data_IF_989447487802
#
_entry.id   IF_989447487802
#
_cell.length_a   1.000
_cell.length_b   1.000
_cell.length_c   1.000
_cell.angle_alpha   90.00
_cell.angle_beta   90.00
_cell.angle_gamma   90.00
#
_symmetry.space_group_name_H-M   'P 1'
#
loop_
_entity.id
_entity.type
_entity.pdbx_description
1 polymer ?
#
# COMPACT_ATOMS: atom_id res chain seq x y z
N UNK A 1 -2.57 2.87 30.48
CA UNK A 1 -3.07 4.24 29.04
C UNK A 1 -3.08 2.97 28.13
N UNK A 2 -4.57 2.82 27.59
CA UNK A 2 -4.79 1.62 26.97
C UNK A 2 -5.67 2.51 25.41
N UNK A 3 -4.08 2.00 24.12
CA UNK A 3 -4.46 2.17 23.03
C UNK A 3 -4.03 0.74 22.39
N UNK A 4 -4.31 -0.38 22.60
CA UNK A 4 -4.15 -1.02 21.27
C UNK A 4 -5.22 -1.43 20.39
N UNK A 5 -5.12 0.03 19.83
CA UNK A 5 -5.86 0.15 18.22
C UNK A 5 -5.97 -1.17 17.39
N UNK A 6 -6.58 -2.48 17.12
CA UNK A 6 -7.39 -3.51 16.33
C UNK A 6 -7.82 -2.46 14.78
N UNK A 7 -6.36 -1.77 14.19
CA UNK A 7 -6.94 -1.44 13.08
C UNK A 7 -7.93 -1.95 12.21
N UNK A 8 -8.85 -1.42 11.98
CA UNK A 8 -10.22 -1.56 11.20
C UNK A 8 -10.02 -0.82 10.54
N UNK A 9 -9.77 -1.40 9.16
CA UNK A 9 -9.98 -1.00 7.49
C UNK A 9 -10.78 -2.11 7.14
N UNK A 10 -12.12 -1.48 6.41
CA UNK A 10 -13.02 -2.28 5.73
C UNK A 10 -11.93 -2.36 4.22
N UNK A 11 -12.54 -3.49 3.84
CA UNK A 11 -12.51 -3.55 2.06
C UNK A 11 -12.80 -1.82 1.44
N UNK A 12 -13.44 -1.92 1.58
CA UNK A 12 -14.10 -0.04 0.79
C UNK A 12 -12.82 1.15 1.42
N UNK A 13 -13.13 0.64 2.40
CA UNK A 13 -11.57 1.90 3.12
C UNK A 13 -9.67 1.59 2.85
N UNK A 14 -9.57 0.50 2.37
CA UNK A 14 -8.37 -0.47 1.99
C UNK A 14 -8.58 -0.15 0.63
N UNK A 15 -10.00 -0.68 -0.56
CA UNK A 15 -10.18 0.09 -1.29
C UNK A 15 -9.38 1.77 -1.96
N UNK A 16 -10.22 2.73 -1.14
CA UNK A 16 -9.57 4.27 -1.11
C UNK A 16 -8.57 4.09 -1.22
N UNK A 17 -7.83 3.56 -0.06
CA UNK A 17 -6.05 3.93 0.16
C UNK A 17 -5.10 3.43 -0.59
N UNK A 18 -5.79 2.50 -1.68
CA UNK A 18 -4.66 2.20 -2.70
C UNK A 18 -4.85 2.84 -3.76
N UNK A 19 -6.71 3.61 -4.11
CA UNK A 19 -6.71 4.53 -4.73
C UNK A 19 -6.09 5.70 -4.53
N UNK A 20 -6.06 6.23 -3.80
CA UNK A 20 -5.17 7.27 -3.13
C UNK A 20 -3.79 7.45 -3.55
N UNK A 21 -3.10 6.65 -2.93
CA UNK A 21 -2.12 5.93 -3.29
C UNK A 21 -1.25 5.64 -4.78
N UNK A 22 -2.01 5.30 -5.13
CA UNK A 22 -1.79 4.83 -6.89
C UNK A 22 -1.78 6.15 -7.60
N UNK A 23 -2.44 7.22 -7.63
CA UNK A 23 -2.67 8.91 -7.85
C UNK A 23 -1.02 9.08 -7.52
N UNK A 24 -0.41 8.98 -6.35
CA UNK A 24 0.76 9.80 -5.40
C UNK A 24 1.74 8.36 -5.69
N UNK A 25 2.81 8.70 -6.78
CA UNK A 25 3.74 8.06 -7.00
C UNK A 25 4.87 8.33 -5.90
N UNK A 26 5.09 9.48 -5.84
CA UNK A 26 6.26 9.77 -4.76
C UNK A 26 5.99 9.12 -3.05
N UNK A 27 5.29 8.34 -3.03
CA UNK A 27 4.71 7.42 -1.67
C UNK A 27 5.68 5.81 -2.40
N UNK A 28 5.41 5.80 -3.35
CA UNK A 28 5.88 4.48 -3.26
C UNK A 28 7.17 4.11 -5.02
N UNK A 29 7.31 5.00 -5.17
CA UNK A 29 8.40 4.97 -6.56
C UNK A 29 9.53 5.68 -5.92
N UNK A 30 10.87 4.98 -5.92
CA UNK A 30 11.65 5.37 -5.49
C UNK A 30 12.50 6.46 -6.81
N UNK A 31 12.28 6.49 -7.88
CA UNK A 31 12.70 7.03 -8.76
C UNK A 31 12.14 8.41 -8.84
N UNK A 32 10.84 8.76 -8.15
CA UNK A 32 10.66 10.26 -8.16
C UNK A 32 11.34 11.03 -7.36
N UNK A 33 11.74 11.76 -8.19
CA UNK A 33 12.28 13.24 -7.37
C UNK A 33 11.94 13.22 -5.75
N UNK A 34 10.53 13.72 -5.73
CA UNK A 34 10.25 14.25 -4.11
C UNK A 34 10.32 12.86 -3.30
N UNK A 35 10.56 11.80 -3.89
CA UNK A 35 10.53 10.32 -2.79
C UNK A 35 11.54 10.55 -1.83
N UNK A 36 12.45 11.37 -2.14
CA UNK A 36 13.20 11.68 -0.66
C UNK A 36 12.60 12.67 0.28
N UNK A 37 11.62 13.60 -0.41
CA UNK A 37 10.95 14.46 0.65
C UNK A 37 10.06 14.06 1.49
N UNK A 38 10.72 14.05 2.62
CA UNK A 38 9.41 13.73 3.69
C UNK A 38 8.31 14.54 4.13
N UNK A 39 8.75 16.08 4.04
CA UNK A 39 7.45 16.96 4.08
C UNK A 39 6.62 16.97 2.90
N UNK A 40 6.63 16.80 1.91
CA UNK A 40 5.97 15.71 0.56
C UNK A 40 5.30 14.80 0.92
N UNK A 41 5.69 13.90 1.71
CA UNK A 41 5.22 12.70 1.73
C UNK A 41 4.27 12.86 3.04
N UNK A 42 4.58 13.39 3.44
CA UNK A 42 3.54 13.41 5.03
C UNK A 42 2.28 14.65 4.95
N UNK A 43 2.29 15.91 3.91
CA UNK A 43 1.54 16.27 3.34
C UNK A 43 0.53 15.63 2.49
N UNK A 44 1.18 14.62 1.53
CA UNK A 44 -0.04 13.36 0.72
C UNK A 44 -0.32 12.65 1.85
N UNK A 45 0.07 11.92 2.92
CA UNK A 45 -0.23 11.44 3.80
C UNK A 45 -1.36 11.53 4.52
N UNK A 46 -1.34 13.08 5.50
CA UNK A 46 -2.30 13.49 5.44
C UNK A 46 -3.49 13.90 5.06
N UNK A 47 -3.21 14.00 3.64
CA UNK A 47 -4.34 14.10 2.40
C UNK A 47 -5.47 13.18 2.23
N UNK A 48 -4.35 11.68 2.25
CA UNK A 48 -5.12 10.61 2.08
C UNK A 48 -6.10 10.12 3.35
N UNK A 49 -5.08 10.25 4.65
CA UNK A 49 -6.24 10.06 5.93
C UNK A 49 -7.19 10.74 5.65
N UNK A 50 -7.36 11.93 5.76
CA UNK A 50 -8.65 12.92 5.36
C UNK A 50 -9.28 12.34 4.44
N UNK A 51 -9.16 12.02 3.48
CA UNK A 51 -10.06 11.31 2.82
C UNK A 51 -10.41 9.84 2.86
N UNK A 52 -9.61 9.10 3.40
CA UNK A 52 -10.40 8.04 3.96
C UNK A 52 -11.12 8.02 5.37
N UNK A 53 -11.02 9.10 5.83
CA UNK A 53 -11.03 9.22 6.93
C UNK A 53 -10.86 7.99 8.82
N UNK A 54 -9.28 8.35 7.77
CA UNK A 54 -8.75 7.49 9.27
C UNK A 54 -7.96 8.31 9.75
N UNK A 55 -6.52 7.56 10.94
CA UNK A 55 -4.91 8.44 10.74
C UNK A 55 -3.88 8.18 9.90
N UNK A 56 -3.65 9.16 9.79
CA UNK A 56 -2.36 8.73 9.26
C UNK A 56 -1.83 7.75 9.27
N UNK A 57 -0.85 7.69 10.80
CA UNK A 57 -0.08 6.36 10.57
C UNK A 57 -1.00 4.96 10.60
N UNK A 58 -2.06 5.00 11.10
CA UNK A 58 -2.97 3.58 11.07
C UNK A 58 -2.89 3.46 9.09
N UNK A 59 -3.33 4.40 8.04
CA UNK A 59 -3.38 4.54 6.57
C UNK A 59 -2.09 4.12 6.24
N UNK A 60 -0.84 4.55 6.56
CA UNK A 60 0.95 4.38 6.67
C UNK A 60 0.85 2.50 6.83
N UNK A 61 0.48 2.02 8.16
CA UNK A 61 0.97 0.82 8.62
C UNK A 61 -0.22 -0.23 7.85
N UNK A 62 -1.80 0.24 7.50
CA UNK A 62 -2.65 -0.29 6.27
C UNK A 62 -1.98 -0.66 5.35
N UNK A 63 -1.19 -0.01 4.46
CA UNK A 63 -1.10 0.31 3.46
C UNK A 63 0.38 -0.35 2.74
N UNK A 64 1.05 -0.50 4.12
CA UNK A 64 2.34 -1.37 4.54
C UNK A 64 1.95 -3.08 4.13
N UNK A 65 1.21 -3.38 4.95
CA UNK A 65 0.44 -4.65 5.18
C UNK A 65 -0.19 -5.01 3.61
N UNK A 66 -0.84 -3.99 3.06
CA UNK A 66 -1.19 -4.48 1.70
C UNK A 66 -0.10 -4.45 0.75
N UNK A 67 1.13 -3.61 0.53
CA UNK A 67 2.10 -4.12 -0.24
C UNK A 67 2.73 -5.07 -0.11
N UNK A 68 3.27 -5.06 1.37
CA UNK A 68 3.69 -6.37 1.97
C UNK A 68 2.99 -7.80 1.29
N UNK A 69 1.86 -7.74 1.18
CA UNK A 69 0.99 -8.86 1.40
C UNK A 69 0.86 -9.29 -0.28
N UNK A 70 0.77 -8.34 -1.03
CA UNK A 70 1.03 -7.85 -2.33
C UNK A 70 2.54 -8.55 -2.93
N UNK A 71 3.50 -8.51 -2.68
CA UNK A 71 4.82 -8.58 -2.75
C UNK A 71 5.39 -9.75 -2.49
N UNK A 72 4.60 -10.44 -1.29
CA UNK A 72 4.36 -11.99 -0.61
C UNK A 72 3.48 -13.02 -2.05
N UNK A 73 2.60 -12.30 -2.35
CA UNK A 73 1.78 -13.06 -3.64
C UNK A 73 2.26 -12.73 -4.87
N UNK A 74 3.40 -12.26 -5.16
CA UNK A 74 3.71 -11.72 -6.46
C UNK A 74 5.36 -12.89 -6.49
N UNK A 75 5.78 -13.02 -5.50
CA UNK A 75 7.46 -13.84 -5.14
C UNK A 75 6.87 -15.30 -5.33
N UNK A 76 5.62 -15.49 -4.49
CA UNK A 76 5.36 -17.25 -4.72
C UNK A 76 5.22 -17.66 -6.32
N UNK A 77 5.12 -16.42 -7.16
CA UNK A 77 4.54 -16.79 -9.04
C UNK A 77 5.82 -17.39 -9.35
N UNK A 78 7.42 -17.11 -9.03
CA UNK A 78 8.88 -17.20 -9.31
C UNK A 78 9.21 -18.70 -8.81
N UNK A 79 8.33 -19.62 -7.95
CA UNK A 79 9.41 -20.15 -7.21
C UNK A 79 8.27 -21.66 -7.70
N UNK A 80 8.47 -22.89 -8.54
CA UNK A 80 7.42 -23.94 -8.35
C UNK A 80 6.77 -24.29 -7.42
N UNK A 81 5.67 -24.64 -7.82
CA UNK A 81 4.74 -25.94 -7.22
C UNK A 81 3.84 -24.83 -6.06
N UNK A 82 2.80 -24.63 -6.69
CA UNK A 82 1.42 -25.25 -6.26
C UNK A 82 0.27 -24.76 -6.95
N UNK A 83 -0.47 -25.01 -7.73
CA UNK A 83 -1.74 -24.66 -8.32
C UNK A 83 -2.85 -24.78 -6.63
N UNK A 84 -3.32 -24.18 -6.76
CA UNK A 84 -4.76 -24.49 -5.82
C UNK A 84 -5.48 -22.75 -5.67
N UNK A 85 -5.80 -22.16 -6.54
CA UNK A 85 -7.28 -21.53 -6.00
C UNK A 85 -6.81 -20.39 -5.26
N UNK A 86 -6.47 -19.32 -5.24
CA UNK A 86 -6.28 -17.99 -5.32
C UNK A 86 -7.57 -17.20 -5.67
N UNK A 87 -8.40 -17.02 -4.76
CA UNK A 87 -9.84 -15.62 -4.54
C UNK A 87 -8.82 -14.68 -4.90
N UNK A 88 -8.95 -14.43 -6.09
CA UNK A 88 -8.82 -12.80 -6.52
C UNK A 88 -8.96 -11.72 -5.31
N UNK A 89 -7.36 -11.64 -4.66
CA UNK A 89 -7.65 -10.19 -3.88
C UNK A 89 -8.04 -9.28 -4.60
N UNK A 90 -8.90 -8.82 -4.23
CA UNK A 90 -10.02 -7.42 -5.14
C UNK A 90 -8.70 -6.32 -5.08
N UNK A 91 -8.12 -6.20 -4.24
CA UNK A 91 -7.01 -5.46 -3.84
C UNK A 91 -5.64 -5.23 -4.78
N UNK A 92 -5.68 -6.18 -5.22
CA UNK A 92 -4.47 -6.70 -6.66
C UNK A 92 -4.58 -6.05 -7.57
N UNK A 93 -5.53 -5.80 -8.31
CA UNK A 93 -5.72 -5.37 -9.44
C UNK A 93 -5.39 -3.96 -9.23
N UNK A 94 -5.93 -3.33 -8.52
CA UNK A 94 -5.63 -2.05 -7.80
C UNK A 94 -4.18 -2.14 -7.72
N UNK A 95 -3.51 -2.95 -7.22
CA UNK A 95 -1.97 -3.08 -7.16
C UNK A 95 -1.16 -2.79 -8.15
N UNK A 96 -1.63 -3.33 -9.42
CA UNK A 96 -0.59 -3.71 -10.92
C UNK A 96 0.13 -2.27 -11.00
N UNK A 97 -0.21 -1.43 -10.11
CA UNK A 97 0.99 -0.32 -10.70
C UNK A 97 2.26 -0.26 -10.12
N UNK A 98 2.20 -1.08 -8.94
CA UNK A 98 3.38 -1.25 -8.27
C UNK A 98 4.27 -2.18 -8.85
N UNK A 99 3.73 -3.21 -9.72
CA UNK A 99 4.27 -3.85 -11.11
C UNK A 99 5.91 -3.50 -11.30
N UNK A 100 5.32 -1.73 -12.28
CA UNK A 100 6.45 -1.38 -13.04
C UNK A 100 7.34 -0.74 -11.63
N UNK A 101 7.35 -0.37 -10.69
CA UNK A 101 7.66 0.69 -9.70
C UNK A 101 9.41 -0.24 -9.02
N UNK A 102 11.01 0.48 -9.76
CA UNK A 102 12.23 -0.36 -9.59
C UNK A 102 11.83 0.28 -7.80
N UNK A 103 11.71 -0.80 -6.99
CA UNK A 103 12.37 -0.65 -6.08
C UNK A 103 13.60 -0.79 -5.87
N UNK A 104 14.87 -0.04 -5.60
CA UNK A 104 16.00 0.17 -4.76
C UNK A 104 16.09 -0.68 -3.64
N UNK A 105 16.21 -1.94 -3.48
CA UNK A 105 16.73 -2.52 -2.27
C UNK A 105 18.16 -1.99 -1.69
N UNK A 106 18.16 -0.44 -1.25
CA UNK A 106 19.16 -0.49 -0.33
C UNK A 106 19.36 -1.29 1.24
#
# INVERSE_FOLDING_TARGET
MSKTTKTLFSNIEDELLVEEVSKNSVLYDSSHENHKDINVKDVIWNNISSVVGQCTEDCKKRWRNIRDTYMRNKKKLGTGSSALSKKKWALADNLTFLNNVEYERR
#
